data_IF_946404509602
#
_entry.id   IF_946404509602
#
_cell.length_a   1.000
_cell.length_b   1.000
_cell.length_c   1.000
_cell.angle_alpha   90.00
_cell.angle_beta   90.00
_cell.angle_gamma   90.00
#
_symmetry.space_group_name_H-M   'P 1'
#
loop_
_entity.id
_entity.type
_entity.pdbx_description
1 polymer ?
#
# COMPACT_ATOMS: atom_id res chain seq x y z
N UNK A 1 6.39 3.77 -7.55
CA UNK A 1 5.60 3.95 -5.88
C UNK A 1 6.74 3.62 -4.49
N UNK A 2 6.79 4.41 -4.00
CA UNK A 2 7.72 4.03 -2.22
C UNK A 2 7.39 3.60 -1.36
N UNK A 3 5.85 3.06 -1.29
CA UNK A 3 5.04 2.92 -0.44
C UNK A 3 5.11 1.25 -0.37
N UNK A 4 6.15 0.63 0.31
CA UNK A 4 6.22 -0.93 0.15
C UNK A 4 4.78 -1.62 0.83
N UNK A 5 4.37 -1.07 1.77
CA UNK A 5 3.37 -1.95 2.38
C UNK A 5 1.71 -1.74 0.86
N UNK A 6 1.68 -0.14 0.56
CA UNK A 6 1.04 -0.56 -0.33
C UNK A 6 1.30 -1.55 -2.02
N UNK A 7 2.38 -1.52 -2.03
CA UNK A 7 2.90 -2.21 -3.34
C UNK A 7 2.41 -3.97 -2.66
N UNK A 8 2.73 -4.32 -1.30
CA UNK A 8 2.65 -5.78 -1.02
C UNK A 8 0.98 -5.62 -0.78
N UNK A 9 0.09 -5.22 -0.48
CA UNK A 9 -1.28 -4.75 -0.67
C UNK A 9 -1.98 -5.11 -1.89
N UNK A 10 -1.24 -4.28 -2.57
CA UNK A 10 -1.55 -4.79 -3.83
C UNK A 10 -1.38 -5.85 -4.43
N UNK A 11 -0.22 -6.82 -4.21
CA UNK A 11 0.41 -8.03 -4.59
C UNK A 11 -0.68 -8.76 -4.24
N UNK A 12 -1.01 -8.69 -2.85
CA UNK A 12 -2.03 -9.87 -1.90
C UNK A 12 -3.00 -9.54 -2.62
N UNK A 13 -4.06 -8.37 -2.88
CA UNK A 13 -5.32 -8.59 -3.17
C UNK A 13 -5.50 -9.38 -4.91
N UNK A 14 -4.33 -9.00 -5.76
CA UNK A 14 -3.81 -9.79 -6.85
C UNK A 14 -3.88 -11.58 -7.11
N UNK A 15 -2.99 -11.49 -5.41
CA UNK A 15 -3.11 -13.25 -5.98
C UNK A 15 -4.31 -13.78 -5.11
N UNK A 16 -4.79 -13.17 -4.09
CA UNK A 16 -6.28 -13.38 -3.83
C UNK A 16 -7.23 -13.77 -4.73
N UNK A 17 -6.93 -12.67 -5.47
CA UNK A 17 -8.58 -13.13 -6.73
C UNK A 17 -7.77 -14.07 -7.94
N UNK A 18 -6.60 -13.96 -7.80
CA UNK A 18 -6.26 -15.00 -9.19
C UNK A 18 -6.18 -16.41 -8.34
N UNK A 19 -6.32 -16.82 -6.85
CA UNK A 19 -6.51 -18.01 -5.96
C UNK A 19 -8.31 -18.42 -6.02
N UNK A 20 -8.51 -17.29 -6.25
CA UNK A 20 -10.18 -17.33 -6.54
C UNK A 20 -11.03 -17.88 -7.85
N UNK A 21 -10.39 -17.74 -8.99
CA UNK A 21 -10.16 -18.47 -10.44
C UNK A 21 -10.56 -17.05 -10.88
N UNK A 22 -10.65 -15.59 -10.75
CA UNK A 22 -10.09 -14.76 -11.64
C UNK A 22 -9.12 -14.41 -11.83
N UNK A 23 -9.10 -13.60 -13.20
CA UNK A 23 -8.11 -12.83 -13.87
C UNK A 23 -8.11 -11.67 -13.87
N UNK A 24 -7.23 -11.07 -12.82
CA UNK A 24 -7.07 -9.84 -12.59
C UNK A 24 -6.29 -9.07 -13.55
N UNK A 25 -6.37 -7.98 -14.15
CA UNK A 25 -6.14 -7.01 -14.50
C UNK A 25 -5.45 -5.46 -13.90
N UNK A 26 -3.83 -5.17 -13.76
CA UNK A 26 -3.75 -4.48 -13.16
C UNK A 26 -3.61 -2.91 -13.52
N UNK A 27 -4.24 -1.94 -13.08
CA UNK A 27 -3.94 -0.71 -13.77
C UNK A 27 -2.99 0.10 -13.24
N UNK A 28 -1.85 0.36 -14.01
CA UNK A 28 -1.16 1.27 -13.88
C UNK A 28 -1.48 2.88 -12.90
N UNK A 29 -0.78 3.41 -12.37
CA UNK A 29 -0.71 4.98 -11.94
C UNK A 29 -1.10 6.08 -12.91
N UNK A 30 -2.30 6.47 -12.94
CA UNK A 30 -2.56 7.53 -14.16
C UNK A 30 -1.13 8.12 -14.38
N UNK A 31 -1.14 8.53 -15.63
CA UNK A 31 0.12 9.62 -16.33
C UNK A 31 -0.72 10.80 -15.93
N UNK A 32 0.14 11.78 -15.03
CA UNK A 32 -0.16 13.20 -14.60
C UNK A 32 0.23 13.75 -13.16
N UNK A 33 -0.16 12.41 -12.91
CA UNK A 33 0.02 12.62 -11.59
C UNK A 33 1.47 12.34 -11.00
N UNK A 34 2.07 13.48 -11.02
CA UNK A 34 3.67 13.95 -10.98
C UNK A 34 3.30 13.41 -9.41
N UNK A 35 3.13 12.22 -8.76
CA UNK A 35 3.87 12.10 -7.54
C UNK A 35 5.28 11.24 -7.76
N UNK A 36 6.10 12.18 -8.12
CA UNK A 36 7.55 12.27 -8.53
C UNK A 36 8.06 11.98 -6.94
N UNK A 37 8.57 11.63 -6.06
CA UNK A 37 9.68 11.47 -5.29
C UNK A 37 10.10 10.79 -6.36
N UNK A 38 11.75 11.47 -6.77
CA UNK A 38 12.76 10.98 -7.77
C UNK A 38 13.17 9.73 -7.23
N UNK A 39 12.91 8.59 -8.38
CA UNK A 39 13.10 7.15 -7.90
C UNK A 39 14.47 7.15 -8.12
N UNK A 40 15.47 7.99 -7.97
CA UNK A 40 17.24 7.65 -7.77
C UNK A 40 17.15 6.73 -6.78
N UNK A 41 16.63 6.60 -5.79
CA UNK A 41 16.33 5.26 -4.69
C UNK A 41 15.62 4.60 -4.47
N UNK A 42 14.35 4.63 -5.12
CA UNK A 42 13.31 3.14 -5.20
C UNK A 42 13.86 2.62 -6.49
N UNK A 43 14.75 1.48 -6.50
CA UNK A 43 14.66 0.73 -7.43
C UNK A 43 13.45 -0.33 -7.02
N UNK A 44 12.23 -0.12 -7.14
CA UNK A 44 11.55 -0.99 -7.34
C UNK A 44 11.82 -2.34 -8.20
N UNK A 45 12.41 -3.32 -8.24
CA UNK A 45 12.62 -4.84 -8.85
C UNK A 45 10.88 -4.56 -8.80
N UNK A 46 10.73 -4.84 -9.99
CA UNK A 46 9.29 -4.79 -10.72
C UNK A 46 9.24 -6.53 -9.68
N UNK A 47 8.08 -6.46 -8.70
CA UNK A 47 7.67 -7.67 -8.62
C UNK A 47 7.56 -8.52 -9.52
N UNK A 48 8.32 -10.05 -8.84
CA UNK A 48 7.96 -11.00 -10.22
C UNK A 48 6.55 -11.59 -10.48
N UNK A 49 5.80 -10.96 -11.58
CA UNK A 49 4.68 -10.87 -12.15
C UNK A 49 5.27 -11.42 -13.12
N UNK A 50 5.04 -12.95 -13.98
CA UNK A 50 4.76 -13.31 -15.11
C UNK A 50 3.60 -13.26 -15.36
N UNK A 51 2.83 -13.17 -14.57
CA UNK A 51 1.52 -13.00 -15.66
C UNK A 51 0.32 -12.22 -15.59
N UNK A 52 0.55 -11.11 -14.69
CA UNK A 52 -0.40 -9.99 -15.19
C UNK A 52 -0.31 -8.78 -16.12
N UNK A 53 -1.17 -8.71 -16.68
CA UNK A 53 -1.28 -7.68 -17.99
C UNK A 53 -1.59 -6.37 -16.82
N UNK A 54 -0.53 -5.86 -17.06
CA UNK A 54 -0.38 -3.87 -16.38
C UNK A 54 -1.47 -3.42 -17.59
N UNK A 55 -2.15 -2.83 -17.68
CA UNK A 55 -2.57 -2.11 -18.43
C UNK A 55 -2.15 -0.61 -18.41
N UNK A 56 -1.95 0.29 -19.16
CA UNK A 56 -0.93 1.87 -19.25
C UNK A 56 -2.08 2.52 -18.73
N UNK A 57 -2.38 2.83 -17.26
CA UNK A 57 -2.57 4.58 -17.11
C UNK A 57 -3.12 5.28 -18.76
N UNK A 58 -4.21 5.53 -18.87
CA UNK A 58 -4.51 6.47 -19.65
C UNK A 58 -4.70 7.97 -19.06
N UNK A 59 -4.18 8.90 -19.86
CA UNK A 59 -4.14 10.47 -19.52
C UNK A 59 -5.60 10.77 -19.68
N UNK A 60 -6.29 11.17 -18.01
CA UNK A 60 -7.55 11.66 -17.49
C UNK A 60 -8.08 10.71 -17.95
N UNK A 61 -9.95 11.56 -17.37
CA UNK A 61 -10.76 10.75 -17.42
C UNK A 61 -11.39 10.05 -18.60
N UNK A 62 -11.05 10.33 -19.76
CA UNK A 62 -11.41 10.37 -21.19
C UNK A 62 -10.83 8.64 -21.26
N UNK A 63 -9.57 8.52 -21.19
CA UNK A 63 -8.84 7.27 -21.29
C UNK A 63 -8.53 6.10 -20.21
N UNK A 64 -9.95 6.14 -19.42
CA UNK A 64 -9.53 5.72 -18.24
C UNK A 64 -11.12 4.67 -18.70
N UNK A 65 -12.11 5.01 -19.03
CA UNK A 65 -13.39 4.81 -19.53
C UNK A 65 -13.18 3.46 -20.74
N UNK A 66 -12.49 3.75 -21.47
CA UNK A 66 -12.02 2.67 -22.57
C UNK A 66 -12.19 0.96 -21.58
N UNK A 67 -11.32 1.10 -20.43
CA UNK A 67 -11.18 -0.30 -19.32
C UNK A 67 -12.72 -0.49 -19.11
N UNK A 68 -14.02 0.00 -19.13
CA UNK A 68 -14.79 -0.54 -18.90
C UNK A 68 -15.85 -1.72 -20.55
N UNK A 69 -14.58 -1.25 -21.57
CA UNK A 69 -14.84 -2.72 -22.92
C UNK A 69 -14.27 -3.77 -21.80
N UNK A 70 -13.24 -3.88 -21.20
CA UNK A 70 -12.84 -4.93 -21.08
C UNK A 70 -12.79 -5.81 -19.92
N UNK A 71 -13.06 -4.76 -18.58
CA UNK A 71 -13.23 -5.32 -17.37
C UNK A 71 -15.13 -5.44 -16.94
N UNK A 72 -15.65 -6.53 -16.11
CA UNK A 72 -16.89 -6.27 -15.69
C UNK A 72 -16.94 -5.54 -14.53
N UNK A 73 -15.61 -5.95 -13.47
CA UNK A 73 -15.47 -5.50 -12.21
C UNK A 73 -14.48 -4.59 -12.26
N UNK A 74 -14.55 -3.73 -11.25
CA UNK A 74 -13.88 -2.76 -11.11
C UNK A 74 -13.51 -2.35 -9.17
N UNK A 75 -12.43 -3.13 -8.85
CA UNK A 75 -11.94 -2.94 -7.50
C UNK A 75 -10.49 -1.84 -7.33
N UNK A 76 -10.92 -1.35 -6.02
CA UNK A 76 -10.08 -0.17 -5.04
C UNK A 76 -10.00 -0.89 -4.15
N UNK A 77 -8.55 -0.30 -3.35
CA UNK A 77 -8.82 -0.86 -2.13
C UNK A 77 -7.07 -0.94 -1.98
N UNK A 78 -6.59 -1.74 -1.12
CA UNK A 78 -6.92 -1.59 0.26
C UNK A 78 -5.47 -0.74 0.60
N UNK A 79 -5.59 0.96 0.63
CA UNK A 79 -4.93 1.41 1.13
C UNK A 79 -5.85 3.13 1.21
N UNK A 80 -4.65 4.00 2.28
CA UNK A 80 -5.44 5.27 2.05
C UNK A 80 -6.27 6.34 1.27
N UNK A 81 -6.87 5.41 0.75
CA UNK A 81 -7.55 6.34 -0.17
C UNK A 81 -8.97 7.30 -0.50
N UNK A 82 -9.40 7.15 0.11
CA UNK A 82 -10.43 8.39 1.09
C UNK A 82 -10.43 9.35 1.96
N UNK A 83 -9.15 9.84 1.93
CA UNK A 83 -8.36 10.95 3.05
C UNK A 83 -8.34 12.12 1.67
N UNK A 84 -8.63 13.13 2.15
CA UNK A 84 -8.89 14.63 1.69
C UNK A 84 -7.59 14.51 0.70
N UNK A 85 -6.56 14.40 0.97
CA UNK A 85 -5.34 14.33 0.34
C UNK A 85 -5.36 13.42 -0.65
N UNK A 86 -5.67 12.46 -0.77
CA UNK A 86 -5.75 11.20 -1.70
C UNK A 86 -7.11 11.63 -2.78
N UNK A 87 -8.05 11.86 -1.92
CA UNK A 87 -9.26 12.58 -3.10
C UNK A 87 -8.79 13.77 -4.18
N UNK A 88 -8.08 14.75 -3.67
CA UNK A 88 -7.66 15.21 -4.48
C UNK A 88 -6.33 15.41 -5.50
N UNK A 89 -5.05 14.58 -5.00
CA UNK A 89 -4.38 13.61 -5.89
C UNK A 89 -5.03 13.18 -6.85
N UNK A 90 -6.11 11.84 -6.17
CA UNK A 90 -6.27 10.82 -7.36
C UNK A 90 -7.95 11.01 -8.55
N UNK A 91 -8.26 12.68 -7.97
CA UNK A 91 -9.18 12.88 -8.68
C UNK A 91 -10.12 12.40 -8.86
N UNK A 92 -10.95 11.71 -8.45
CA UNK A 92 -11.98 10.58 -9.13
C UNK A 92 -11.82 9.10 -9.52
N UNK A 93 -10.37 8.87 -9.32
CA UNK A 93 -9.62 7.92 -9.44
C UNK A 93 -10.07 6.87 -8.77
N UNK A 94 -9.53 7.06 -7.47
CA UNK A 94 -10.33 5.83 -6.54
C UNK A 94 -11.34 5.40 -6.11
N UNK A 95 -12.12 6.93 -6.41
CA UNK A 95 -14.01 6.76 -6.51
C UNK A 95 -14.77 6.22 -7.52
N UNK A 96 -13.93 5.79 -8.36
CA UNK A 96 -14.60 5.19 -9.66
C UNK A 96 -15.53 5.75 -10.62
N UNK A 97 -15.48 7.21 -10.36
CA UNK A 97 -16.22 7.73 -10.89
C UNK A 97 -16.17 8.04 -13.21
N UNK A 98 -15.18 7.31 -13.58
CA UNK A 98 -14.82 7.09 -14.86
C UNK A 98 -15.74 5.75 -14.67
N UNK A 99 -16.37 4.61 -13.90
CA UNK A 99 -16.53 3.39 -14.20
C UNK A 99 -18.25 3.72 -14.56
N UNK A 100 -18.42 2.72 -15.78
CA UNK A 100 -20.14 2.78 -16.11
C UNK A 100 -20.74 2.47 -15.01
N UNK A 101 -21.95 2.66 -15.43
CA UNK A 101 -22.82 2.23 -13.99
C UNK A 101 -23.47 0.86 -14.09
N UNK A 102 -23.57 -0.19 -15.34
CA UNK A 102 -23.73 -1.36 -15.56
C UNK A 102 -22.26 -1.93 -14.68
N UNK A 103 -21.05 -1.54 -14.44
CA UNK A 103 -19.91 -2.37 -14.18
C UNK A 103 -19.72 -2.48 -12.80
N UNK A 104 -19.62 -3.59 -11.97
CA UNK A 104 -19.70 -3.51 -10.65
C UNK A 104 -18.50 -3.10 -10.16
N UNK A 105 -18.58 -2.48 -8.72
CA UNK A 105 -18.04 -1.89 -8.25
C UNK A 105 -17.16 -1.99 -7.22
N UNK A 106 -16.26 -2.61 -6.45
CA UNK A 106 -15.91 -3.01 -4.92
C UNK A 106 -14.72 -2.11 -4.75
N UNK A 107 -14.68 -1.48 -2.93
CA UNK A 107 -14.32 -1.23 -2.33
C UNK A 107 -13.90 -2.39 -1.43
N UNK A 108 -12.53 -3.12 -1.56
CA UNK A 108 -12.09 -3.61 -0.23
C UNK A 108 -11.02 -3.00 0.38
N UNK A 109 -11.05 -3.70 1.75
CA UNK A 109 -10.35 -3.05 2.73
C UNK A 109 -9.98 -1.64 2.66
N UNK A 110 -10.63 -0.98 2.23
CA UNK A 110 -9.95 0.88 1.88
C UNK A 110 -9.52 1.35 3.22
N UNK A 111 -8.87 2.09 3.46
CA UNK A 111 -8.90 3.11 4.39
C UNK A 111 -9.19 4.72 4.04
N UNK A 112 -10.11 5.22 5.08
CA UNK A 112 -10.18 6.89 5.45
C UNK A 112 -8.38 7.59 6.23
N UNK A 113 -7.66 6.24 6.69
CA UNK A 113 -6.58 6.56 7.73
C UNK A 113 -7.30 7.56 8.94
N UNK A 114 -7.89 7.89 9.44
CA UNK A 114 -8.56 8.73 10.44
C UNK A 114 -9.96 8.16 11.02
N UNK A 115 -10.32 8.96 12.16
CA UNK A 115 -11.37 8.36 12.22
C UNK A 115 -12.67 8.94 12.52
N UNK A 116 -12.29 10.36 11.47
CA UNK A 116 -12.96 11.50 10.70
C UNK A 116 -12.22 11.25 9.51
N UNK A 117 -13.52 12.30 8.72
CA UNK A 117 -13.46 12.63 7.31
C UNK A 117 -12.15 13.15 7.44
N UNK A 118 -11.17 13.61 6.80
CA UNK A 118 -10.31 14.72 6.68
C UNK A 118 -10.55 15.88 5.42
N UNK A 119 -11.67 15.54 4.69
CA UNK A 119 -11.42 16.27 3.27
C UNK A 119 -12.49 17.59 3.51
N UNK A 120 -12.85 18.12 2.13
CA UNK A 120 -13.51 19.40 2.32
C UNK A 120 -14.80 18.70 2.36
N UNK A 121 -15.97 19.73 2.44
CA UNK A 121 -17.51 19.18 2.81
C UNK A 121 -17.63 18.90 1.06
N UNK A 122 -17.36 19.22 0.20
CA UNK A 122 -17.57 18.92 -1.52
C UNK A 122 -16.78 17.67 -1.77
N UNK A 123 -15.32 17.77 -1.22
CA UNK A 123 -15.19 16.15 -1.37
C UNK A 123 -16.06 15.15 -1.00
N UNK A 124 -16.57 15.43 0.40
CA UNK A 124 -17.15 14.71 1.53
C UNK A 124 -18.36 14.54 0.87
N UNK A 125 -19.49 15.07 -0.12
CA UNK A 125 -20.30 15.23 -0.38
C UNK A 125 -20.35 14.63 -2.09
N UNK A 126 -18.72 14.79 -2.84
CA UNK A 126 -18.92 13.99 -3.84
C UNK A 126 -18.60 12.86 -4.00
N UNK A 127 -17.39 11.99 -2.73
CA UNK A 127 -17.25 10.66 -2.27
C UNK A 127 -18.70 9.92 -2.01
N UNK A 128 -19.38 10.53 -1.23
CA UNK A 128 -20.63 9.68 -0.81
C UNK A 128 -21.58 9.38 -2.10
N UNK A 129 -21.71 10.32 -2.62
CA UNK A 129 -22.47 10.23 -4.07
C UNK A 129 -21.58 8.83 -4.73
N UNK A 130 -20.18 9.10 -4.87
CA UNK A 130 -19.79 8.02 -5.74
C UNK A 130 -19.72 6.38 -5.03
N UNK A 131 -19.37 6.21 -3.59
CA UNK A 131 -19.70 5.79 -3.04
C UNK A 131 -20.67 4.74 -2.90
N UNK A 132 -22.24 5.39 -3.12
CA UNK A 132 -23.30 4.63 -3.22
C UNK A 132 -23.54 3.65 -4.49
N UNK A 133 -22.63 3.89 -5.41
CA UNK A 133 -22.31 3.32 -6.40
C UNK A 133 -21.51 1.87 -6.68
N UNK A 134 -20.97 1.74 -5.70
CA UNK A 134 -20.34 0.17 -5.43
C UNK A 134 -21.63 -0.94 -4.75
N UNK A 135 -21.05 -1.68 -5.50
CA UNK A 135 -22.14 -3.01 -5.24
C UNK A 135 -21.66 -3.34 -4.16
N UNK A 136 -20.01 -3.26 -3.23
CA UNK A 136 -19.93 -3.64 -2.02
C UNK A 136 -18.88 -2.97 -1.60
N UNK A 137 -18.74 -2.26 -0.49
CA UNK A 137 -18.01 -1.31 0.34
C UNK A 137 -17.61 -2.11 2.11
N UNK A 138 -15.95 -2.09 1.68
CA UNK A 138 -15.54 -2.65 2.87
C UNK A 138 -13.98 -1.57 3.15
N UNK A 139 -13.76 -1.61 4.58
CA UNK A 139 -12.64 -1.65 5.29
C UNK A 139 -11.98 -1.78 6.09
N UNK A 140 -10.37 -1.77 6.28
CA UNK A 140 -9.55 -2.37 7.50
C UNK A 140 -9.79 -2.05 8.45
N UNK A 141 -10.44 -0.60 8.87
CA UNK A 141 -10.18 -0.07 10.06
C UNK A 141 -12.06 -0.70 11.09
N UNK A 142 -12.17 -0.69 11.95
CA UNK A 142 -13.47 -0.43 12.51
C UNK A 142 -14.06 0.77 12.72
N UNK A 143 -13.04 2.04 12.62
CA UNK A 143 -13.37 3.37 12.79
C UNK A 143 -14.04 4.18 11.48
N UNK A 144 -13.47 2.95 10.16
CA UNK A 144 -13.70 2.98 8.95
C UNK A 144 -15.63 3.25 8.77
N UNK A 145 -15.53 2.07 9.48
CA UNK A 145 -17.83 1.61 9.59
C UNK A 145 -18.44 2.82 9.95
N UNK A 146 -18.00 3.52 11.26
CA UNK A 146 -18.53 4.65 11.67
C UNK A 146 -18.84 5.54 10.72
N UNK A 147 -17.12 6.27 10.32
CA UNK A 147 -17.45 7.22 9.65
C UNK A 147 -18.01 6.71 8.10
N UNK A 148 -18.21 6.27 7.55
CA UNK A 148 -18.88 5.53 6.09
C UNK A 148 -20.24 5.69 6.58
N UNK A 149 -20.44 5.15 7.33
CA UNK A 149 -22.45 5.26 7.84
C UNK A 149 -22.70 6.80 8.47
N UNK A 150 -22.19 7.15 9.77
CA UNK A 150 -22.86 8.44 10.29
C UNK A 150 -22.13 9.40 9.01
N UNK A 151 -21.18 9.55 8.28
CA UNK A 151 -20.55 10.50 7.36
C UNK A 151 -21.24 10.75 6.32
N UNK A 152 -20.68 9.70 5.83
CA UNK A 152 -21.30 9.16 3.99
C UNK A 152 -22.68 8.77 3.92
N UNK A 153 -22.98 8.27 4.55
CA UNK A 153 -24.67 7.45 4.41
C UNK A 153 -23.82 5.98 3.55
N UNK A 154 -22.95 5.86 4.10
CA UNK A 154 -22.92 4.31 2.99
C UNK A 154 -22.62 3.03 3.82
N UNK A 155 -23.32 2.18 3.64
CA UNK A 155 -22.70 0.79 4.54
C UNK A 155 -21.61 0.65 4.13
N UNK A 156 -20.80 -0.60 5.32
CA UNK A 156 -19.63 -0.63 5.04
C UNK A 156 -19.06 -1.79 5.87
N UNK A 157 -18.19 -2.80 5.24
CA UNK A 157 -17.88 -3.91 6.20
C UNK A 157 -16.91 -3.76 6.32
N UNK A 158 -16.04 -4.36 7.72
CA UNK A 158 -14.85 -4.49 8.46
C UNK A 158 -14.77 -5.98 8.10
N UNK A 159 -13.17 -5.42 7.41
CA UNK A 159 -12.81 -6.84 6.55
C UNK A 159 -10.70 -6.99 7.08
N UNK A 160 -10.26 -8.02 6.84
CA UNK A 160 -8.54 -7.69 7.01
C UNK A 160 -7.81 -7.35 5.70
N UNK A 161 -7.18 -6.42 6.23
CA UNK A 161 -6.21 -6.03 4.96
C UNK A 161 -5.61 -7.34 3.83
N UNK A 162 -5.28 -7.49 2.57
CA UNK A 162 -5.26 -8.14 2.06
C UNK A 162 -4.21 -9.26 2.18
N UNK A 163 -3.32 -8.41 2.71
CA UNK A 163 -1.69 -9.12 3.16
C UNK A 163 -1.70 -10.58 4.04
N UNK A 164 -2.84 -10.03 4.75
CA UNK A 164 -3.17 -11.05 5.60
C UNK A 164 -4.31 -12.72 5.28
N UNK A 165 -4.75 -12.42 3.73
CA UNK A 165 -5.15 -12.98 3.03
C UNK A 165 -4.63 -13.86 2.20
N UNK A 166 -3.27 -13.78 1.86
CA UNK A 166 -2.74 -13.80 0.93
C UNK A 166 -1.69 -15.25 1.86
N UNK A 167 -1.37 -16.42 0.82
CA UNK A 167 -0.99 -17.81 1.84
C UNK A 167 0.40 -17.35 1.46
N UNK A 168 0.95 -18.59 2.52
CA UNK A 168 2.00 -18.49 3.09
C UNK A 168 3.40 -18.28 1.75
N UNK A 169 3.06 -19.63 0.73
CA UNK A 169 4.07 -20.15 -0.39
C UNK A 169 3.98 -18.94 -1.04
N UNK A 170 3.12 -17.94 -1.86
CA UNK A 170 3.32 -16.69 -2.78
C UNK A 170 4.21 -15.64 -1.40
N UNK A 171 4.42 -15.62 -0.61
CA UNK A 171 5.38 -14.98 0.20
C UNK A 171 6.55 -15.07 -0.05
N UNK A 172 6.86 -16.64 0.95
CA UNK A 172 8.22 -17.46 0.22
C UNK A 172 8.41 -17.05 -1.06
N UNK A 173 7.70 -17.27 -2.11
CA UNK A 173 8.27 -16.88 -3.29
C UNK A 173 9.12 -15.73 -4.11
N UNK A 174 8.55 -14.32 -2.83
CA UNK A 174 9.24 -13.07 -2.70
C UNK A 174 10.12 -13.37 -2.47
N UNK A 175 9.91 -13.89 -1.00
CA UNK A 175 11.16 -13.65 0.19
C UNK A 175 12.42 -14.22 -0.29
N UNK A 176 12.39 -15.57 -1.39
CA UNK A 176 13.46 -16.24 -1.60
C UNK A 176 14.21 -15.68 -2.79
N UNK A 177 14.21 -14.53 -3.03
CA UNK A 177 14.85 -13.56 -4.26
C UNK A 177 14.83 -12.31 -3.33
N UNK A 178 14.77 -12.57 -2.14
CA UNK A 178 15.36 -10.91 -1.35
C UNK A 178 16.69 -11.16 -0.12
N UNK A 179 17.38 -11.93 -0.79
CA UNK A 179 18.56 -12.95 0.60
C UNK A 179 19.80 -12.22 0.34
N UNK A 180 19.79 -11.28 -0.42
CA UNK A 180 21.38 -10.58 -0.43
C UNK A 180 21.76 -9.79 -0.14
N UNK A 181 21.79 -9.21 0.91
CA UNK A 181 21.93 -7.90 2.17
C UNK A 181 21.79 -8.27 3.41
N UNK A 182 20.86 -9.70 3.79
CA UNK A 182 20.77 -10.28 4.97
C UNK A 182 21.95 -10.32 6.14
N UNK A 183 21.74 -9.37 6.83
CA UNK A 183 22.80 -9.81 8.16
C UNK A 183 23.11 -11.45 8.71
N UNK A 184 24.43 -11.65 8.62
CA UNK A 184 25.11 -13.33 8.60
C UNK A 184 24.96 -14.03 10.37
N UNK A 185 24.46 -13.17 11.02
CA UNK A 185 24.15 -13.14 12.52
C UNK A 185 22.48 -12.49 12.88
N UNK A 186 21.90 -13.29 14.02
CA UNK A 186 21.37 -12.41 14.57
C UNK A 186 21.25 -11.37 14.47
N UNK A 187 20.00 -10.60 14.06
CA UNK A 187 20.00 -9.28 14.00
C UNK A 187 18.44 -8.57 14.32
N UNK A 188 18.29 -7.32 14.64
CA UNK A 188 16.49 -6.89 15.39
C UNK A 188 16.82 -5.83 14.24
N UNK A 189 15.46 -5.69 13.25
CA UNK A 189 15.19 -5.30 12.35
C UNK A 189 13.99 -4.44 12.46
N UNK A 190 14.24 -3.08 12.51
CA UNK A 190 13.72 -2.07 12.72
C UNK A 190 12.81 -1.56 11.05
N UNK A 191 11.92 -1.39 10.84
CA UNK A 191 11.08 -0.87 9.75
C UNK A 191 10.52 0.85 10.40
N UNK A 192 11.04 1.47 10.52
CA UNK A 192 11.16 2.65 11.25
C UNK A 192 9.90 3.99 10.50
N UNK A 193 9.02 4.64 10.80
CA UNK A 193 8.69 5.66 9.51
C UNK A 193 8.90 7.08 10.59
N UNK A 194 9.00 7.91 9.93
CA UNK A 194 9.80 9.47 10.56
C UNK A 194 11.02 9.28 11.42
N UNK A 195 12.15 8.37 11.22
CA UNK A 195 13.20 8.39 11.66
C UNK A 195 13.63 9.56 12.73
N UNK A 196 13.93 9.32 13.91
CA UNK A 196 14.60 10.45 14.80
C UNK A 196 15.00 10.08 15.79
N UNK A 197 15.76 10.87 16.49
CA UNK A 197 16.73 10.64 18.03
C UNK A 197 16.52 9.68 19.00
N UNK A 198 15.18 9.85 19.16
CA UNK A 198 14.09 8.79 20.42
C UNK A 198 13.89 7.54 19.76
N UNK A 199 13.81 7.27 18.29
CA UNK A 199 13.61 6.00 17.78
C UNK A 199 14.17 5.15 17.54
N UNK A 200 15.80 6.29 17.38
CA UNK A 200 17.06 5.51 17.27
C UNK A 200 17.85 4.86 18.83
N UNK A 201 17.44 5.43 19.64
CA UNK A 201 17.47 5.34 21.53
C UNK A 201 17.40 3.93 22.09
N UNK A 202 15.66 3.88 21.48
CA UNK A 202 14.58 2.73 21.37
C UNK A 202 15.40 1.73 20.98
N UNK A 203 16.13 1.58 19.82
CA UNK A 203 16.76 0.54 19.16
C UNK A 203 17.88 0.24 19.61
N UNK A 204 18.95 1.16 20.57
CA UNK A 204 20.21 0.78 21.62
C UNK A 204 19.71 0.34 22.67
N UNK A 205 18.45 0.45 22.86
CA UNK A 205 18.10 -0.24 24.14
C UNK A 205 18.02 -1.41 23.90
N UNK A 206 17.55 -1.82 23.28
CA UNK A 206 16.82 -3.30 22.10
C UNK A 206 18.47 -3.79 22.01
N UNK A 207 19.52 -2.86 21.30
CA UNK A 207 20.55 -4.08 21.22
C UNK A 207 20.74 -4.42 22.55
N UNK A 208 21.27 -3.46 23.35
CA UNK A 208 21.36 -3.75 24.88
C UNK A 208 20.87 -4.98 25.70
N UNK A 209 19.39 -5.05 25.76
CA UNK A 209 19.08 -5.91 26.36
C UNK A 209 18.79 -7.54 25.33
N UNK A 210 18.59 -7.45 24.06
CA UNK A 210 18.72 -8.48 23.84
C UNK A 210 19.93 -9.31 23.17
N UNK A 211 21.01 -8.43 23.25
CA UNK A 211 22.86 -8.55 22.98
C UNK A 211 22.72 -8.97 21.28
N UNK A 212 21.95 -8.14 20.64
CA UNK A 212 22.05 -8.68 18.84
C UNK A 212 22.16 -7.55 18.41
N UNK A 213 22.67 -7.34 17.42
CA UNK A 213 22.84 -5.68 16.57
C UNK A 213 21.69 -5.09 16.00
N UNK A 214 21.22 -4.70 15.95
CA UNK A 214 20.05 -4.05 15.05
C UNK A 214 20.36 -3.19 13.54
N UNK A 215 19.80 -3.52 12.63
CA UNK A 215 19.74 -3.06 11.34
C UNK A 215 18.00 -2.21 11.04
N UNK A 216 17.84 -1.45 10.59
CA UNK A 216 17.16 -0.32 10.14
C UNK A 216 16.34 -0.19 8.54
N UNK A 217 15.54 0.10 8.30
CA UNK A 217 14.96 0.57 7.28
C UNK A 217 13.77 1.39 7.23
N UNK A 218 13.80 2.46 6.61
CA UNK A 218 12.71 3.94 6.94
C UNK A 218 11.66 4.16 5.54
N UNK A 219 10.96 4.69 5.48
CA UNK A 219 9.89 5.09 4.52
C UNK A 219 10.79 6.41 4.12
N UNK A 220 11.54 7.20 4.65
CA UNK A 220 12.36 8.39 3.98
C UNK A 220 12.68 7.86 2.75
N UNK A 221 12.88 8.96 1.60
CA UNK A 221 12.90 9.19 0.54
C UNK A 221 14.48 9.18 0.09
N UNK A 222 15.50 9.60 1.31
CA UNK A 222 16.76 9.45 0.39
C UNK A 222 17.57 9.12 1.91
N UNK A 223 18.81 8.43 1.28
CA UNK A 223 19.79 8.12 2.36
C UNK A 223 20.31 9.29 3.48
N UNK A 224 20.29 10.85 3.04
CA UNK A 224 20.85 11.62 3.59
C UNK A 224 20.12 12.24 4.81
N UNK A 225 18.51 11.92 4.70
CA UNK A 225 17.45 11.56 6.06
C UNK A 225 17.69 10.97 6.66
N UNK A 226 17.93 9.71 6.03
CA UNK A 226 17.60 8.75 6.59
C UNK A 226 18.74 8.65 7.81
N UNK A 227 20.27 8.38 7.25
CA UNK A 227 21.28 8.76 8.00
C UNK A 227 21.76 9.66 8.79
N UNK A 228 20.97 10.91 8.69
CA UNK A 228 20.70 11.62 9.58
C UNK A 228 20.07 11.44 10.97
N UNK A 229 19.41 11.04 11.03
CA UNK A 229 18.60 10.41 12.16
C UNK A 229 18.85 9.25 13.11
N UNK A 230 19.64 8.77 12.31
CA UNK A 230 19.78 6.96 12.37
C UNK A 230 21.52 6.28 11.50
N UNK A 231 22.17 7.29 11.55
CA UNK A 231 23.58 7.45 11.21
C UNK A 231 24.55 6.09 12.33
N UNK A 232 23.86 6.40 13.97
CA UNK A 232 24.73 4.97 14.89
C UNK A 232 24.32 3.23 14.59
N UNK A 233 23.16 3.35 13.61
CA UNK A 233 22.30 1.96 13.04
C UNK A 233 22.65 1.86 11.88
N UNK A 234 23.07 0.71 11.23
CA UNK A 234 22.83 0.07 10.02
C UNK A 234 21.89 0.21 9.42
N UNK A 235 21.60 1.24 8.48
CA UNK A 235 20.40 1.56 7.91
C UNK A 235 20.69 1.03 6.48
N UNK A 236 19.44 0.31 5.65
CA UNK A 236 19.20 -0.55 5.12
C UNK A 236 18.11 0.83 3.55
N UNK A 237 19.08 1.39 3.07
CA UNK A 237 18.88 2.28 1.81
C UNK A 237 18.21 1.19 0.86
N UNK A 238 17.25 2.09 -0.14
CA UNK A 238 16.90 1.03 -1.19
C UNK A 238 16.60 0.05 -0.93
N UNK A 239 15.58 -0.25 0.12
CA UNK A 239 15.11 -1.95 0.06
C UNK A 239 13.65 -1.78 -1.14
N UNK A 240 14.32 -3.01 -1.69
CA UNK A 240 12.64 -3.76 -2.28
C UNK A 240 12.05 -4.61 -1.70
N UNK A 241 11.25 -4.57 -2.28
CA UNK A 241 9.72 -5.55 -1.26
C UNK A 241 10.18 -6.62 -1.09
N UNK A 242 11.34 -7.31 -1.39
CA UNK A 242 11.94 -9.12 -1.65
C UNK A 242 12.71 -8.98 -0.39
N UNK A 243 13.80 -8.16 -0.59
CA UNK A 243 14.54 -7.65 0.69
C UNK A 243 14.07 -7.26 1.85
N UNK A 244 12.78 -6.24 1.90
CA UNK A 244 12.39 -6.24 3.29
C UNK A 244 11.63 -7.23 4.01
N UNK A 245 10.74 -8.16 3.25
CA UNK A 245 10.33 -9.12 3.28
C UNK A 245 11.45 -10.51 3.84
N UNK A 246 12.21 -10.79 3.10
CA UNK A 246 13.60 -11.20 3.77
C UNK A 246 14.34 -10.68 4.80
N UNK A 247 13.90 -9.49 5.08
CA UNK A 247 14.80 -9.03 6.66
C UNK A 247 13.59 -8.94 7.91
N UNK A 248 12.37 -8.85 7.53
CA UNK A 248 11.09 -9.44 8.32
C UNK A 248 11.19 -10.71 8.52
N UNK A 249 11.08 -11.81 7.80
CA UNK A 249 10.78 -12.85 8.11
C UNK A 249 12.68 -13.84 8.64
N UNK A 250 13.70 -13.01 8.67
CA UNK A 250 15.02 -13.68 9.04
C UNK A 250 15.50 -12.90 10.50
N UNK A 251 14.70 -11.77 10.88
CA UNK A 251 15.43 -11.02 11.94
C UNK A 251 15.08 -11.70 12.70
N UNK A 252 15.65 -11.51 14.51
CA UNK A 252 15.17 -12.01 15.58
C UNK A 252 14.16 -11.67 16.32
N UNK A 253 14.22 -10.48 16.14
CA UNK A 253 13.03 -9.54 16.60
C UNK A 253 12.91 -8.35 15.64
N UNK A 254 11.72 -8.06 15.15
CA UNK A 254 10.90 -6.76 14.45
C UNK A 254 10.28 -5.48 15.50
#
# INVERSE_FOLDING_TARGET
NVNCGGALTYYALYRMLCEMGYSPVMLSQPEGLEWDPTPKYCRYKKLPYPEYAILPAKKGYVGQREYNNYCDTFIVGSDQLFTGEMLSLLDGYADLEWVNNDKRKIAYAASFAKDTFSGTIEQKERLAYFLRRFDSFSVREKSGIKLAEEELGVSAEWVLDPVFMCDQESWNALIENGNDRLPQKPFIFGYILDPNKEKEKLMHIAEDVLGVESHAASDVWNEEDTLKWMWNIPTLSNLGNEELLSHIKNCEFL
#
